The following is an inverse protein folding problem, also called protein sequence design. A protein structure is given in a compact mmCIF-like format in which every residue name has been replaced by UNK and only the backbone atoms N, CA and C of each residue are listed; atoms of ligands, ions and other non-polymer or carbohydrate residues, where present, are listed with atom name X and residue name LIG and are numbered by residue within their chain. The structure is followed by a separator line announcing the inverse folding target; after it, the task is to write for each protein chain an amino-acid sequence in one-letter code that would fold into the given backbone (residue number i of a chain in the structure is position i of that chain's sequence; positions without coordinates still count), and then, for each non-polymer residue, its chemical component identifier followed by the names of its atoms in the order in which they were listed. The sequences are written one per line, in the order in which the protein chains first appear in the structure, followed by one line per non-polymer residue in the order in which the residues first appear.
data_IF_906483444663
#
_entry.id   IF_906483444663
#
_cell.length_a   1.000
_cell.length_b   1.000
_cell.length_c   1.000
_cell.angle_alpha   90.00
_cell.angle_beta   90.00
_cell.angle_gamma   90.00
#
_symmetry.space_group_name_H-M   'P 1'
#
loop_
_entity.id
_entity.type
_entity.pdbx_description
1 polymer ?
#
# COMPACT_ATOMS: atom_id res chain seq x y z
N UNK A 1 12.03 10.19 44.89
CA UNK A 1 11.28 9.32 44.50
C UNK A 1 11.27 9.29 42.87
N UNK A 2 11.87 8.66 41.91
CA UNK A 2 11.91 9.14 40.84
C UNK A 2 10.78 8.26 40.14
N UNK A 3 9.48 8.77 39.49
CA UNK A 3 8.66 8.27 38.53
C UNK A 3 9.24 7.04 37.73
N UNK A 4 9.36 5.78 37.66
CA UNK A 4 9.67 5.12 36.85
C UNK A 4 8.77 5.05 35.45
N UNK A 5 9.55 6.16 34.98
CA UNK A 5 7.91 6.25 33.36
C UNK A 5 8.86 5.40 32.40
N UNK A 6 8.73 4.44 32.30
CA UNK A 6 8.60 3.52 30.81
C UNK A 6 7.21 3.08 30.66
N UNK A 7 6.43 4.14 30.31
CA UNK A 7 5.59 4.52 29.93
C UNK A 7 5.01 4.08 28.14
N UNK A 8 4.97 2.75 28.27
CA UNK A 8 5.30 2.11 26.98
C UNK A 8 3.89 2.16 26.25
N UNK A 9 4.00 3.17 25.01
CA UNK A 9 2.76 3.66 24.05
C UNK A 9 2.41 2.61 23.40
N UNK A 10 1.07 2.32 23.50
CA UNK A 10 0.13 1.00 23.29
C UNK A 10 -1.13 2.22 22.29
N UNK A 11 -0.63 1.65 20.86
CA UNK A 11 -2.01 1.86 19.58
C UNK A 11 -2.29 0.75 19.62
N UNK A 12 -3.94 0.87 19.50
CA UNK A 12 -5.26 -0.07 19.37
C UNK A 12 -5.45 0.23 17.35
N UNK A 13 -5.27 -0.95 16.90
CA UNK A 13 -5.15 -1.13 15.79
C UNK A 13 -6.88 -1.34 14.98
N UNK A 14 -7.72 -1.64 15.91
CA UNK A 14 -9.58 -1.69 15.27
C UNK A 14 -10.14 -0.66 15.16
N UNK A 15 -9.83 0.28 13.99
CA UNK A 15 -11.22 0.85 13.87
C UNK A 15 -11.27 1.09 12.07
N UNK A 16 -12.64 1.24 11.24
CA UNK A 16 -12.81 1.47 10.36
C UNK A 16 -12.60 2.94 9.97
N UNK A 17 -12.06 2.95 8.71
CA UNK A 17 -12.13 4.40 7.76
C UNK A 17 -13.42 4.16 6.88
N UNK A 18 -14.37 6.07 7.16
CA UNK A 18 -14.84 6.19 5.92
C UNK A 18 -14.71 5.97 4.25
N UNK A 19 -15.65 5.77 4.43
CA UNK A 19 -15.32 5.63 2.23
C UNK A 19 -15.55 7.43 1.85
N UNK A 20 -15.11 8.08 0.62
CA UNK A 20 -15.30 9.18 0.29
C UNK A 20 -16.37 8.90 -1.41
N UNK A 21 -17.24 10.28 -1.76
CA UNK A 21 -17.99 10.04 -2.38
C UNK A 21 -17.29 9.93 -3.70
N UNK A 22 -17.25 9.01 -4.90
CA UNK A 22 -16.91 9.18 -6.14
C UNK A 22 -18.04 10.24 -6.99
N UNK A 23 -17.63 11.00 -7.28
CA UNK A 23 -18.35 12.44 -8.41
C UNK A 23 -18.24 12.38 -10.03
N UNK A 24 -17.46 12.07 -10.28
CA UNK A 24 -16.70 12.56 -12.02
C UNK A 24 -16.19 11.64 -12.63
N UNK A 25 -16.06 10.46 -11.89
CA UNK A 25 -15.36 9.11 -12.71
C UNK A 25 -16.62 8.12 -13.14
N UNK A 26 -17.76 8.19 -12.95
CA UNK A 26 -19.27 7.83 -12.54
C UNK A 26 -19.90 8.47 -14.74
N UNK A 27 -19.30 9.62 -14.55
CA UNK A 27 -20.28 10.38 -15.53
C UNK A 27 -20.09 9.27 -17.25
N UNK A 28 -18.76 9.41 -17.39
CA UNK A 28 -17.98 8.99 -18.81
C UNK A 28 -18.64 7.72 -18.51
N UNK A 29 -18.18 6.73 -17.21
CA UNK A 29 -18.74 5.27 -17.27
C UNK A 29 -19.90 4.97 -17.58
N UNK A 30 -20.93 6.04 -16.74
CA UNK A 30 -22.76 5.46 -17.01
C UNK A 30 -22.81 5.62 -18.81
N UNK A 31 -22.36 6.60 -19.55
CA UNK A 31 -22.40 7.05 -21.11
C UNK A 31 -22.02 5.88 -21.96
N UNK A 32 -20.46 5.28 -21.63
CA UNK A 32 -20.19 4.00 -22.21
C UNK A 32 -20.92 2.65 -21.74
N UNK A 33 -21.82 2.52 -20.33
CA UNK A 33 -22.14 1.48 -19.98
C UNK A 33 -23.30 1.58 -20.55
N UNK A 34 -24.78 2.58 -21.03
CA UNK A 34 -25.34 2.73 -21.76
C UNK A 34 -25.42 2.43 -22.94
N UNK A 35 -24.44 2.89 -23.37
CA UNK A 35 -24.29 1.92 -24.74
C UNK A 35 -24.21 0.99 -25.30
N UNK A 36 -22.95 0.62 -23.97
CA UNK A 36 -22.91 -1.10 -24.24
C UNK A 36 -24.30 -2.37 -23.91
N UNK A 37 -24.38 -1.66 -23.34
CA UNK A 37 -25.92 -1.99 -22.26
C UNK A 37 -27.46 -2.33 -23.63
N UNK A 38 -27.01 -1.01 -24.00
CA UNK A 38 -28.14 -0.44 -25.03
C UNK A 38 -27.40 -1.73 -26.65
N UNK A 39 -26.18 -1.75 -26.78
CA UNK A 39 -25.34 -3.01 -27.77
C UNK A 39 -25.84 -4.63 -27.39
N UNK A 40 -25.88 -4.50 -26.38
CA UNK A 40 -26.24 -6.47 -25.56
C UNK A 40 -27.22 -6.95 -25.80
N UNK A 41 -28.68 -6.11 -25.55
CA UNK A 41 -30.00 -5.73 -25.80
C UNK A 41 -29.99 -5.84 -27.44
N UNK A 42 -29.93 -4.99 -28.29
CA UNK A 42 -30.20 -5.04 -29.69
C UNK A 42 -29.90 -6.14 -30.09
N UNK A 43 -28.57 -6.81 -30.36
CA UNK A 43 -27.85 -8.09 -31.11
C UNK A 43 -28.82 -9.03 -30.98
N UNK A 44 -28.97 -9.59 -29.67
CA UNK A 44 -30.07 -10.78 -29.13
C UNK A 44 -31.43 -10.82 -30.01
N UNK A 45 -31.80 -9.55 -29.58
CA UNK A 45 -33.15 -9.01 -30.34
C UNK A 45 -33.13 -9.00 -32.23
N UNK A 46 -31.94 -8.30 -32.61
CA UNK A 46 -31.86 -8.81 -33.97
C UNK A 46 -31.78 -10.47 -34.37
N UNK A 47 -30.96 -10.67 -33.66
CA UNK A 47 -30.72 -12.47 -33.62
C UNK A 47 -32.16 -13.25 -33.93
N UNK A 48 -33.01 -12.66 -32.50
CA UNK A 48 -34.13 -13.72 -33.17
C UNK A 48 -35.34 -12.62 -33.67
N UNK A 49 -35.19 -11.49 -34.29
CA UNK A 49 -35.88 -11.21 -35.43
C UNK A 49 -35.48 -11.63 -36.63
N UNK A 50 -34.30 -11.99 -36.99
CA UNK A 50 -34.04 -13.06 -38.10
C UNK A 50 -33.99 -14.51 -38.07
N UNK A 51 -34.19 -14.92 -36.72
CA UNK A 51 -34.78 -16.13 -36.71
C UNK A 51 -36.39 -16.76 -36.77
N UNK A 52 -36.63 -15.73 -36.22
CA UNK A 52 -38.46 -15.53 -36.28
C UNK A 52 -38.82 -14.73 -38.10
N UNK A 53 -37.93 -14.38 -38.69
CA UNK A 53 -38.18 -14.39 -40.36
C UNK A 53 -37.86 -15.53 -41.03
N UNK A 54 -37.12 -16.52 -40.58
CA UNK A 54 -36.55 -17.68 -41.23
C UNK A 54 -37.83 -18.39 -40.78
N UNK A 55 -38.25 -18.80 -39.79
CA UNK A 55 -39.35 -19.55 -39.48
C UNK A 55 -40.40 -19.21 -40.25
N UNK A 56 -40.89 -17.97 -40.27
CA UNK A 56 -42.43 -17.45 -41.69
C UNK A 56 -41.88 -17.73 -42.70
N UNK A 57 -40.86 -17.41 -43.34
CA UNK A 57 -40.51 -17.42 -44.79
C UNK A 57 -39.21 -18.64 -45.48
N UNK A 58 -39.27 -19.49 -44.55
CA UNK A 58 -38.02 -20.60 -44.74
C UNK A 58 -36.91 -20.39 -45.61
N UNK A 59 -36.44 -19.05 -46.03
CA UNK A 59 -35.23 -18.69 -46.15
C UNK A 59 -34.23 -18.85 -45.34
N UNK A 60 -33.09 -20.07 -45.85
CA UNK A 60 -32.16 -20.48 -44.95
C UNK A 60 -31.10 -19.74 -44.87
N UNK A 61 -30.80 -18.95 -45.63
CA UNK A 61 -30.19 -17.49 -45.43
C UNK A 61 -30.00 -16.70 -44.48
N UNK A 62 -31.37 -16.62 -43.36
CA UNK A 62 -31.59 -16.00 -42.76
C UNK A 62 -30.84 -16.21 -41.41
N UNK A 63 -30.87 -17.50 -40.78
CA UNK A 63 -30.16 -18.12 -40.27
C UNK A 63 -28.96 -18.16 -40.40
N UNK A 64 -28.17 -17.71 -41.00
CA UNK A 64 -26.87 -16.83 -41.20
C UNK A 64 -26.45 -15.53 -40.56
N UNK A 65 -27.50 -15.14 -41.38
CA UNK A 65 -27.58 -13.57 -40.65
C UNK A 65 -27.80 -13.43 -39.22
N UNK A 66 -28.72 -13.91 -38.87
CA UNK A 66 -29.05 -14.26 -37.47
C UNK A 66 -27.65 -14.62 -36.84
N UNK A 67 -26.89 -15.22 -36.79
CA UNK A 67 -25.34 -16.05 -36.76
C UNK A 67 -24.60 -15.03 -36.05
N UNK A 68 -24.54 -13.70 -36.92
CA UNK A 68 -23.61 -12.49 -37.24
C UNK A 68 -23.39 -11.81 -36.10
N UNK A 69 -24.64 -11.69 -35.48
CA UNK A 69 -24.68 -10.70 -34.33
C UNK A 69 -24.37 -11.51 -33.20
N UNK A 70 -25.07 -12.84 -32.98
CA UNK A 70 -24.28 -13.48 -32.07
C UNK A 70 -22.72 -13.89 -32.20
N UNK A 71 -21.91 -13.94 -33.21
CA UNK A 71 -20.28 -13.57 -33.55
C UNK A 71 -19.61 -12.68 -32.70
N UNK A 72 -20.30 -11.73 -33.25
CA UNK A 72 -19.65 -10.25 -32.79
C UNK A 72 -20.06 -10.28 -31.34
N UNK A 73 -21.02 -10.45 -30.49
CA UNK A 73 -21.48 -10.44 -29.44
C UNK A 73 -20.49 -11.31 -28.50
N UNK A 74 -20.14 -12.40 -29.27
CA UNK A 74 -18.95 -13.52 -28.46
C UNK A 74 -17.82 -13.66 -28.65
N UNK A 75 -17.20 -12.54 -29.75
CA UNK A 75 -16.00 -11.52 -29.93
C UNK A 75 -15.80 -10.67 -28.92
N UNK A 76 -16.60 -10.11 -29.07
CA UNK A 76 -16.79 -8.53 -28.04
C UNK A 76 -16.58 -9.17 -27.13
N UNK A 77 -16.60 -10.23 -26.39
CA UNK A 77 -17.20 -10.26 -24.78
C UNK A 77 -15.84 -11.16 -24.49
N UNK A 78 -15.28 -12.17 -25.04
CA UNK A 78 -13.77 -12.40 -25.19
C UNK A 78 -12.46 -11.56 -25.32
N UNK A 79 -12.49 -10.45 -26.33
CA UNK A 79 -11.92 -9.75 -26.72
C UNK A 79 -11.69 -8.98 -25.18
N UNK A 80 -12.85 -8.64 -24.80
CA UNK A 80 -12.97 -7.35 -23.20
C UNK A 80 -12.49 -8.34 -22.57
N UNK A 81 -12.59 -9.71 -22.38
CA UNK A 81 -12.45 -10.57 -21.15
C UNK A 81 -10.85 -10.90 -21.11
N UNK A 82 -10.33 -11.03 -22.18
CA UNK A 82 -8.95 -11.37 -22.37
C UNK A 82 -7.87 -9.92 -22.63
N UNK A 83 -8.59 -8.94 -22.66
CA UNK A 83 -7.77 -7.49 -22.62
C UNK A 83 -7.47 -7.02 -20.84
N UNK A 84 -8.98 -6.98 -20.51
CA UNK A 84 -8.84 -6.81 -19.05
C UNK A 84 -8.30 -7.87 -18.24
N UNK A 85 -8.10 -9.07 -18.74
CA UNK A 85 -7.44 -9.78 -18.02
C UNK A 85 -5.52 -9.81 -18.19
N UNK A 86 -5.11 -9.40 -19.13
CA UNK A 86 -3.91 -9.36 -19.68
C UNK A 86 -3.37 -7.90 -18.99
N UNK A 87 -4.26 -6.57 -18.98
CA UNK A 87 -4.17 -5.35 -18.69
C UNK A 87 -4.21 -5.27 -16.72
N UNK A 88 -5.17 -6.29 -16.38
CA UNK A 88 -5.01 -6.40 -14.83
C UNK A 88 -3.45 -7.30 -14.38
N UNK A 89 -3.26 -8.13 -14.95
CA UNK A 89 -1.29 -8.97 -15.07
C UNK A 89 -0.38 -7.73 -15.45
N UNK A 90 -1.19 -7.24 -16.18
CA UNK A 90 0.23 -6.04 -16.42
C UNK A 90 0.18 -4.92 -15.50
N UNK A 91 -0.52 -4.39 -15.16
CA UNK A 91 -0.60 -3.59 -14.09
C UNK A 91 -0.02 -4.04 -12.67
N UNK A 92 -0.79 -5.65 -12.31
CA UNK A 92 -0.23 -5.66 -11.01
C UNK A 92 1.49 -6.30 -10.88
N UNK A 93 1.56 -6.59 -12.00
CA UNK A 93 3.39 -6.37 -12.07
C UNK A 93 4.22 -5.58 -12.04
N UNK A 94 3.37 -4.21 -13.20
CA UNK A 94 4.28 -2.74 -12.29
C UNK A 94 3.94 -2.19 -11.43
N UNK A 95 2.92 -2.90 -10.55
CA UNK A 95 2.92 -1.90 -9.07
C UNK A 95 3.83 -3.46 -8.44
N UNK A 96 4.34 -4.40 -8.73
CA UNK A 96 4.79 -5.70 -7.88
C UNK A 96 6.42 -4.90 -7.69
N UNK A 97 6.56 -4.43 -8.99
CA UNK A 97 7.93 -4.00 -9.36
C UNK A 97 8.12 -2.43 -8.49
N UNK A 98 7.12 -2.05 -8.52
CA UNK A 98 7.32 -0.35 -7.72
C UNK A 98 7.36 -0.54 -6.41
N UNK A 99 6.55 -1.32 -5.58
CA UNK A 99 6.89 -2.07 -4.34
C UNK A 99 8.29 -2.48 -4.35
N UNK A 100 9.04 -3.20 -4.56
CA UNK A 100 9.91 -3.54 -4.91
C UNK A 100 11.16 -2.60 -4.58
N UNK A 101 11.38 -1.23 -5.71
CA UNK A 101 11.95 -0.54 -5.64
C UNK A 101 12.02 0.72 -4.62
N UNK A 102 10.46 0.83 -3.64
CA UNK A 102 9.90 2.15 -2.99
C UNK A 102 10.79 1.02 -2.18
N UNK A 103 10.25 -0.21 -1.32
CA UNK A 103 11.16 -0.94 -0.18
C UNK A 103 12.64 -0.65 -0.07
N UNK A 104 13.22 -0.79 -1.23
CA UNK A 104 14.76 -0.80 -1.36
C UNK A 104 15.35 0.49 -1.59
N UNK A 105 14.39 1.44 -1.62
CA UNK A 105 14.87 2.86 -1.16
C UNK A 105 15.15 3.88 0.20
N UNK A 106 15.02 4.84 0.06
CA UNK A 106 14.75 5.67 1.20
C UNK A 106 14.12 5.35 2.61
N UNK A 107 12.88 4.77 1.96
CA UNK A 107 11.75 4.45 3.00
C UNK A 107 12.54 3.57 3.83
N UNK A 108 13.62 2.52 3.59
CA UNK A 108 14.24 1.40 4.33
C UNK A 108 14.55 2.06 5.51
N UNK A 109 14.79 2.95 5.81
CA UNK A 109 15.25 3.78 7.10
C UNK A 109 14.38 3.86 7.70
N UNK A 110 13.30 4.28 6.97
CA UNK A 110 12.08 4.47 8.15
C UNK A 110 11.44 3.20 8.49
N UNK A 111 11.69 2.21 7.95
CA UNK A 111 11.23 0.55 8.33
C UNK A 111 11.96 -0.10 9.78
N UNK A 112 13.26 0.32 9.18
CA UNK A 112 14.34 -0.21 10.25
C UNK A 112 14.13 0.67 11.81
N UNK A 113 14.15 1.57 11.77
CA UNK A 113 13.55 2.87 13.02
C UNK A 113 12.46 2.56 13.48
N UNK A 114 11.66 1.90 12.87
CA UNK A 114 10.10 1.55 13.25
C UNK A 114 10.46 0.27 14.07
N UNK A 115 11.26 -1.14 13.38
CA UNK A 115 11.27 -2.35 13.84
C UNK A 115 12.10 -2.18 15.06
N UNK A 116 13.09 -0.95 15.21
CA UNK A 116 14.03 -0.95 16.17
C UNK A 116 13.38 -0.50 17.29
N UNK A 117 12.32 0.34 17.08
CA UNK A 117 11.48 0.98 17.74
C UNK A 117 10.56 0.28 18.92
N UNK A 118 9.99 -0.36 17.98
CA UNK A 118 9.01 -1.88 18.83
C UNK A 118 9.68 -2.67 19.61
N UNK A 119 8.45 -2.48 21.05
CA UNK A 119 8.25 -3.77 21.67
C UNK A 119 7.53 -4.76 21.51
N UNK A 120 6.05 -4.34 21.01
CA UNK A 120 4.82 -5.44 21.01
C UNK A 120 4.14 -5.28 19.88
N UNK A 121 4.25 -6.11 19.00
CA UNK A 121 5.09 -7.69 18.40
C UNK A 121 6.47 -7.25 18.36
N UNK A 122 7.14 -8.12 19.22
CA UNK A 122 8.37 -8.07 18.80
C UNK A 122 8.72 -8.66 17.42
N UNK A 123 8.62 -7.58 16.13
CA UNK A 123 9.37 -7.37 15.13
C UNK A 123 10.71 -6.98 15.12
N UNK A 124 11.64 -7.45 14.58
CA UNK A 124 13.46 -7.42 14.38
C UNK A 124 13.55 -7.91 13.07
N UNK A 125 14.41 -7.02 12.02
CA UNK A 125 14.75 -7.55 10.89
C UNK A 125 15.69 -8.65 10.90
N UNK A 126 16.21 -9.19 11.82
CA UNK A 126 16.60 -10.39 11.72
C UNK A 126 15.78 -11.65 12.36
N UNK A 127 14.90 -11.38 12.92
CA UNK A 127 13.50 -12.37 13.83
C UNK A 127 12.84 -12.50 11.62
N UNK A 128 12.55 -11.21 10.80
CA UNK A 128 11.99 -10.99 9.78
C UNK A 128 13.01 -12.17 8.68
N UNK A 129 14.35 -12.67 8.83
CA UNK A 129 15.57 -13.23 7.62
C UNK A 129 15.27 -14.58 8.29
N UNK A 130 15.26 -14.79 9.65
CA UNK A 130 14.77 -16.36 10.15
C UNK A 130 13.62 -16.81 10.15
N UNK A 131 11.94 -16.26 9.69
CA UNK A 131 10.75 -16.26 10.43
C UNK A 131 10.87 -17.51 8.91
N UNK A 132 9.52 -18.01 9.27
CA UNK A 132 8.81 -18.80 8.14
C UNK A 132 7.48 -18.65 7.43
N UNK A 133 6.99 -18.82 6.25
CA UNK A 133 5.75 -18.30 5.86
C UNK A 133 4.57 -18.24 7.24
N UNK A 134 4.76 -19.12 7.59
CA UNK A 134 3.61 -19.19 8.66
C UNK A 134 3.94 -18.17 9.96
N UNK A 135 4.87 -18.17 10.22
CA UNK A 135 5.57 -17.10 11.06
C UNK A 135 4.76 -15.54 10.71
N UNK A 136 5.45 -15.31 10.08
CA UNK A 136 5.03 -14.00 8.86
C UNK A 136 3.71 -13.75 8.93
N UNK A 137 2.59 -14.72 8.65
CA UNK A 137 1.34 -14.45 8.76
C UNK A 137 0.79 -14.51 10.01
N UNK A 138 1.57 -14.89 10.94
CA UNK A 138 1.21 -14.90 12.78
C UNK A 138 1.51 -13.51 13.06
N UNK A 139 2.84 -13.11 12.98
CA UNK A 139 3.09 -11.45 13.23
C UNK A 139 2.15 -10.40 12.81
N UNK A 140 1.48 -10.80 11.07
CA UNK A 140 0.39 -9.99 10.43
C UNK A 140 -0.54 -9.90 11.63
N UNK A 141 -1.12 -10.58 12.06
CA UNK A 141 -2.52 -11.40 13.04
C UNK A 141 -2.19 -10.45 14.02
N UNK A 142 -0.75 -10.58 14.38
CA UNK A 142 -0.72 -9.84 15.71
C UNK A 142 -1.02 -8.70 16.10
N UNK A 143 -0.54 -8.12 15.12
CA UNK A 143 -0.55 -6.31 14.96
C UNK A 143 -2.11 -5.89 15.58
N UNK A 144 -2.79 -6.33 16.33
CA UNK A 144 -4.05 -5.62 17.38
C UNK A 144 -3.13 -4.26 18.07
N UNK A 145 -2.13 -4.52 18.43
CA UNK A 145 -1.62 -3.55 19.54
C UNK A 145 -0.06 -3.43 18.86
N UNK A 146 0.67 -1.89 18.71
CA UNK A 146 1.56 -1.76 18.51
C UNK A 146 2.30 -1.11 19.76
N UNK A 147 3.11 -1.69 20.03
CA UNK A 147 3.78 -0.98 21.60
C UNK A 147 4.94 -0.34 21.48
N UNK A 148 5.88 0.80 21.52
CA UNK A 148 6.54 1.49 21.42
C UNK A 148 7.55 2.04 22.77
N UNK A 149 9.34 1.24 22.14
CA UNK A 149 9.66 1.72 23.69
C UNK A 149 9.80 3.06 24.20
N UNK A 150 9.75 4.27 23.51
CA UNK A 150 9.89 5.33 24.32
C UNK A 150 9.30 6.39 23.02
N UNK A 151 9.11 7.94 23.85
CA UNK A 151 8.36 9.34 22.70
C UNK A 151 9.54 9.32 21.46
N UNK A 152 10.80 9.26 22.30
CA UNK A 152 12.04 9.52 21.61
C UNK A 152 12.52 8.99 20.07
N UNK A 153 12.18 7.73 20.45
CA UNK A 153 11.99 6.16 19.18
C UNK A 153 11.44 6.58 18.42
N UNK A 154 9.70 7.35 19.07
CA UNK A 154 8.72 7.80 17.55
C UNK A 154 9.34 8.69 17.14
N UNK A 155 10.04 9.88 17.89
CA UNK A 155 10.15 10.82 17.10
C UNK A 155 10.95 10.60 16.21
N UNK A 156 12.06 9.97 15.97
CA UNK A 156 12.78 9.39 15.10
C UNK A 156 12.19 8.65 13.79
N UNK A 157 11.09 8.21 14.56
CA UNK A 157 10.33 7.65 13.10
C UNK A 157 9.67 8.70 11.95
N UNK A 158 8.87 9.42 12.86
CA UNK A 158 8.30 10.69 12.50
C UNK A 158 9.40 11.00 11.75
N UNK A 159 10.36 11.64 11.92
CA UNK A 159 11.49 12.75 11.49
C UNK A 159 12.11 11.85 10.41
N UNK A 160 12.06 10.89 10.44
CA UNK A 160 12.27 9.90 9.41
C UNK A 160 12.00 9.81 7.89
N UNK A 161 10.09 10.15 8.27
CA UNK A 161 9.58 10.44 6.89
C UNK A 161 9.92 11.68 6.19
N UNK A 162 10.04 12.52 6.63
CA UNK A 162 10.73 14.06 6.10
C UNK A 162 11.75 13.40 4.76
N UNK A 163 12.90 12.71 5.26
CA UNK A 163 13.85 12.64 4.54
C UNK A 163 13.26 11.42 3.61
N UNK A 164 12.66 10.57 3.51
CA UNK A 164 11.69 9.37 2.49
C UNK A 164 10.88 10.24 1.57
N UNK A 165 10.36 11.40 1.69
CA UNK A 165 9.26 12.42 1.11
C UNK A 165 9.04 12.22 -0.26
N UNK A 166 10.87 12.49 -1.01
CA UNK A 166 10.92 11.91 -2.28
C UNK A 166 10.27 10.57 -2.67
N UNK A 167 10.33 9.57 -2.24
CA UNK A 167 9.88 8.13 -2.47
C UNK A 167 8.51 8.61 -2.17
N UNK A 168 7.91 8.89 -1.59
CA UNK A 168 6.48 8.75 -1.17
C UNK A 168 5.79 10.21 -2.87
N UNK A 169 6.67 10.89 -2.79
CA UNK A 169 5.45 12.08 -4.12
C UNK A 169 5.84 10.71 -4.85
N UNK A 170 7.22 10.44 -5.22
CA UNK A 170 7.58 9.79 -6.58
C UNK A 170 6.34 8.13 -6.93
N UNK A 171 6.61 8.17 -5.84
CA UNK A 171 5.15 6.55 -5.86
C UNK A 171 3.74 7.19 -6.18
N UNK A 172 3.54 7.93 -5.64
CA UNK A 172 1.82 9.04 -5.35
C UNK A 172 1.99 9.37 -7.00
N UNK A 173 3.02 10.29 -7.85
CA UNK A 173 3.15 10.20 -9.18
C UNK A 173 2.42 9.39 -9.90
N UNK A 174 3.60 7.96 -9.52
CA UNK A 174 3.37 6.37 -10.69
C UNK A 174 2.01 5.78 -10.16
N UNK A 175 1.33 6.30 -8.82
CA UNK A 175 -0.16 5.82 -8.87
C UNK A 175 -1.01 6.43 -9.51
N UNK A 176 -0.69 7.55 -9.84
CA UNK A 176 -1.78 8.51 -10.76
C UNK A 176 -1.31 8.45 -12.56
N UNK A 177 -0.41 7.89 -12.56
CA UNK A 177 -0.05 7.43 -13.98
C UNK A 177 -0.36 6.03 -14.05
N UNK A 178 -1.07 5.28 -13.15
CA UNK A 178 -1.26 3.80 -13.32
C UNK A 178 -2.44 3.89 -13.02
N UNK A 179 -3.68 4.61 -12.31
CA UNK A 179 -4.83 4.21 -11.91
C UNK A 179 -4.88 3.63 -10.59
N UNK A 180 -4.65 3.86 -9.75
CA UNK A 180 -4.12 2.77 -8.54
C UNK A 180 -4.69 3.90 -7.63
N UNK A 181 -5.65 4.24 -7.56
CA UNK A 181 -6.79 4.94 -6.82
C UNK A 181 -6.42 4.56 -5.13
N UNK A 182 -6.81 3.63 -4.99
CA UNK A 182 -6.80 2.96 -3.34
C UNK A 182 -4.87 3.33 -2.81
N UNK A 183 -3.94 3.83 -3.38
CA UNK A 183 -2.42 3.93 -3.49
C UNK A 183 -2.55 5.75 -3.43
N UNK A 184 -2.83 5.86 -4.08
CA UNK A 184 -2.93 7.70 -4.25
C UNK A 184 -3.52 8.08 -2.62
N UNK A 185 -4.85 7.54 -2.61
CA UNK A 185 -5.19 7.94 -1.04
C UNK A 185 -4.75 7.89 0.07
N UNK A 186 -3.84 6.39 0.25
CA UNK A 186 -2.27 6.21 0.91
C UNK A 186 -2.11 6.94 1.17
N UNK A 187 -0.85 7.22 0.00
CA UNK A 187 0.01 8.44 -0.34
C UNK A 187 -0.12 9.95 0.10
N UNK A 188 -1.43 10.41 -0.10
CA UNK A 188 -2.01 11.92 0.22
C UNK A 188 -1.94 11.83 1.80
N UNK A 189 -2.40 10.57 2.20
CA UNK A 189 -2.17 10.63 4.02
C UNK A 189 -0.79 11.08 4.77
N UNK A 190 0.09 10.27 3.76
CA UNK A 190 1.16 10.05 4.62
C UNK A 190 2.12 11.30 4.03
N UNK A 191 2.11 12.12 2.54
CA UNK A 191 2.62 13.26 2.46
C UNK A 191 2.04 14.22 3.20
N UNK A 192 0.79 14.05 3.72
CA UNK A 192 0.34 15.14 4.41
C UNK A 192 0.53 14.90 6.21
N UNK A 193 0.92 13.91 6.52
CA UNK A 193 1.33 13.72 7.35
C UNK A 193 3.09 14.17 7.56
N UNK A 194 3.78 13.80 6.72
CA UNK A 194 5.33 14.34 6.58
C UNK A 194 5.14 15.99 6.29
N UNK A 195 4.58 16.54 5.97
CA UNK A 195 4.46 18.03 6.08
C UNK A 195 4.09 18.89 7.04
N UNK A 196 3.12 18.12 8.46
CA UNK A 196 2.75 18.48 9.46
C UNK A 196 4.15 17.96 10.47
N UNK A 197 4.97 17.00 10.27
CA UNK A 197 6.18 16.50 11.03
C UNK A 197 7.18 17.61 10.58
N UNK A 198 7.61 18.12 9.36
CA UNK A 198 8.42 19.16 8.83
C UNK A 198 8.17 20.46 9.33
N UNK A 199 6.22 20.78 9.19
CA UNK A 199 6.31 22.09 9.31
C UNK A 199 6.59 22.47 10.87
N UNK A 200 6.18 21.42 11.94
CA UNK A 200 6.56 21.45 13.37
C UNK A 200 7.81 21.38 13.91
N UNK A 201 8.52 20.98 12.89
CA UNK A 201 10.50 20.78 13.62
C UNK A 201 11.28 21.91 12.91
N UNK A 202 10.53 23.10 11.75
CA UNK A 202 10.88 24.11 11.57
C UNK A 202 10.27 25.62 12.50
N UNK A 203 9.50 25.29 12.63
CA UNK A 203 8.81 26.10 13.68
C UNK A 203 9.56 25.98 15.41
N UNK A 204 9.51 24.63 16.06
CA UNK A 204 10.47 24.21 17.34
C UNK A 204 11.03 23.39 16.65
N UNK A 205 12.31 23.10 16.67
CA UNK A 205 13.52 22.79 16.35
C UNK A 205 13.67 21.47 17.43
N UNK A 206 13.64 22.20 18.89
CA UNK A 206 14.12 21.77 19.98
C UNK A 206 13.23 20.91 20.66
N UNK A 207 11.77 21.02 19.93
CA UNK A 207 10.47 20.10 20.68
C UNK A 207 10.31 19.18 19.95
N UNK A 208 9.73 17.89 20.72
CA UNK A 208 9.32 16.90 19.95
C UNK A 208 7.66 16.92 19.36
N UNK A 209 7.81 16.19 18.18
CA UNK A 209 6.66 16.62 17.34
C UNK A 209 5.66 15.31 17.70
N UNK A 210 6.11 14.24 18.47
CA UNK A 210 4.73 13.30 18.78
C UNK A 210 4.37 13.97 20.13
N UNK A 211 5.16 13.95 20.94
CA UNK A 211 4.47 14.86 22.15
C UNK A 211 3.66 15.83 21.93
N UNK A 212 3.52 16.65 20.95
CA UNK A 212 2.78 17.42 20.16
C UNK A 212 1.44 16.92 19.37
N UNK A 213 1.57 15.61 18.85
CA UNK A 213 1.18 15.20 17.96
C UNK A 213 0.13 14.52 19.12
N UNK A 214 0.19 13.47 20.26
CA UNK A 214 -0.21 13.08 21.20
C UNK A 214 -1.12 13.66 22.22
N UNK A 215 -0.74 15.66 21.96
CA UNK A 215 -1.68 16.48 22.79
C UNK A 215 -2.70 16.52 22.22
N UNK A 216 -3.38 16.16 20.75
CA UNK A 216 -4.34 16.54 20.55
C UNK A 216 -5.36 14.93 19.62
N UNK A 217 -6.32 14.65 19.98
CA UNK A 217 -6.74 13.31 19.50
C UNK A 217 -6.72 13.02 18.18
N UNK A 218 -6.42 14.49 16.98
CA UNK A 218 -6.27 14.18 15.60
C UNK A 218 -5.29 13.77 15.05
N UNK A 219 -3.91 14.25 16.41
CA UNK A 219 -2.35 13.83 15.72
C UNK A 219 -2.07 12.67 16.46
N UNK A 220 -2.52 11.96 17.35
CA UNK A 220 -2.31 11.06 18.62
C UNK A 220 -3.18 9.85 16.59
N UNK A 221 -4.15 10.01 16.07
CA UNK A 221 -5.21 9.35 15.57
C UNK A 221 -4.32 9.27 13.94
N UNK A 222 -3.56 10.34 13.61
CA UNK A 222 -2.44 10.38 12.53
C UNK A 222 -1.05 10.09 12.83
N UNK A 223 -0.66 9.60 13.77
CA UNK A 223 0.57 9.11 13.82
C UNK A 223 0.25 7.53 14.07
N UNK A 224 -0.68 7.17 15.17
CA UNK A 224 -1.72 5.67 14.86
C UNK A 224 -2.03 5.24 13.42
N UNK A 225 -2.25 5.88 12.81
CA UNK A 225 -2.59 5.79 11.52
C UNK A 225 -1.25 5.22 10.52
N UNK A 226 0.10 5.85 10.56
CA UNK A 226 0.85 5.66 9.47
C UNK A 226 2.02 5.19 10.15
N UNK A 227 1.95 4.40 11.54
CA UNK A 227 2.92 3.52 12.38
C UNK A 227 1.87 2.39 11.91
N UNK A 228 0.93 1.93 11.96
CA UNK A 228 0.09 0.87 12.17
C UNK A 228 0.25 0.30 10.28
N UNK A 229 0.21 1.51 9.49
CA UNK A 229 -0.28 1.05 8.18
C UNK A 229 1.12 0.65 7.51
N UNK A 230 1.78 1.65 7.97
CA UNK A 230 3.30 1.20 7.69
C UNK A 230 4.34 -0.12 8.12
N UNK A 231 4.06 -0.69 9.21
CA UNK A 231 4.16 -2.06 9.89
C UNK A 231 2.99 -2.89 8.99
N UNK A 232 1.84 -2.80 8.95
CA UNK A 232 1.05 -3.92 8.25
C UNK A 232 1.41 -4.12 6.66
N UNK A 233 1.47 -2.56 6.15
CA UNK A 233 1.83 -2.86 4.45
C UNK A 233 3.14 -3.74 4.27
N UNK A 234 4.51 -3.77 4.97
CA UNK A 234 5.72 -3.99 4.80
C UNK A 234 5.46 -5.86 4.80
N UNK A 235 4.81 -6.26 6.32
CA UNK A 235 4.42 -7.51 6.67
C UNK A 235 3.61 -8.61 5.39
N UNK A 236 2.60 -7.46 4.93
CA UNK A 236 1.77 -7.49 3.86
C UNK A 236 2.71 -8.17 2.53
N UNK A 237 3.54 -7.19 2.33
CA UNK A 237 4.66 -7.22 1.35
C UNK A 237 5.66 -8.21 1.12
N UNK A 238 6.18 -8.36 2.36
CA UNK A 238 7.21 -9.54 2.68
C UNK A 238 6.02 -10.90 2.67
N UNK A 239 5.17 -11.43 3.30
CA UNK A 239 4.23 -12.46 2.95
C UNK A 239 3.93 -12.68 1.43
N UNK A 240 3.39 -11.48 0.91
CA UNK A 240 3.68 -11.78 -0.65
C UNK A 240 4.64 -11.83 -1.30
N UNK A 241 5.44 -11.41 -0.94
CA UNK A 241 7.58 -11.84 -1.54
C UNK A 241 7.71 -13.30 -1.06
N UNK A 242 7.84 -14.01 0.11
CA UNK A 242 8.07 -14.84 0.71
C UNK A 242 7.34 -16.04 -0.34
N UNK A 243 5.87 -15.99 -0.37
CA UNK A 243 5.34 -16.50 -0.95
C UNK A 243 5.26 -16.80 -2.58
N UNK A 244 5.41 -15.18 -3.73
CA UNK A 244 5.63 -15.84 -4.44
C UNK A 244 6.57 -15.57 -5.47
N UNK A 245 7.62 -15.31 -4.49
CA UNK A 245 8.55 -14.83 -5.12
C UNK A 245 9.89 -14.79 -3.88
N UNK A 246 10.45 -15.63 -3.32
CA UNK A 246 10.93 -15.95 -1.96
C UNK A 246 12.30 -15.35 -2.51
N UNK A 247 13.14 -15.77 -3.60
CA UNK A 247 14.45 -14.97 -3.75
C UNK A 247 14.59 -13.37 -3.77
N UNK A 248 13.56 -13.00 -3.87
CA UNK A 248 13.77 -11.54 -4.10
C UNK A 248 13.10 -10.83 -2.64
N UNK A 249 12.54 -11.94 -1.60
CA UNK A 249 12.29 -11.79 -0.28
C UNK A 249 13.75 -11.98 0.73
N UNK A 250 14.34 -12.55 -0.17
CA UNK A 250 16.01 -13.17 0.37
C UNK A 250 17.04 -11.69 0.37
N UNK A 251 16.85 -11.51 -0.95
CA UNK A 251 17.05 -10.26 -1.36
C UNK A 251 16.82 -9.01 -0.50
N UNK A 252 15.63 -8.33 -0.63
CA UNK A 252 15.39 -7.74 0.44
C UNK A 252 15.46 -7.51 2.00
N UNK A 253 15.35 -8.80 2.67
CA UNK A 253 15.83 -8.72 3.97
C UNK A 253 17.38 -8.77 4.14
N UNK A 254 18.13 -9.27 3.07
CA UNK A 254 19.55 -8.92 3.06
C UNK A 254 19.90 -7.57 3.16
N UNK A 255 19.69 -7.07 2.34
CA UNK A 255 19.73 -5.72 2.00
C UNK A 255 19.25 -4.64 3.31
N UNK A 256 18.14 -5.16 4.04
CA UNK A 256 17.75 -4.60 5.41
C UNK A 256 18.60 -5.08 6.48
N UNK A 257 19.02 -5.73 6.74
CA UNK A 257 19.83 -6.30 7.38
C UNK A 257 21.44 -5.61 7.52
N UNK A 258 21.96 -5.50 6.17
CA UNK A 258 23.17 -4.99 5.87
C UNK A 258 22.90 -3.58 6.49
N UNK A 259 21.57 -2.67 6.07
CA UNK A 259 21.63 -1.58 6.46
C UNK A 259 21.71 -0.63 7.61
N UNK A 260 20.44 -2.11 9.00
CA UNK A 260 20.70 -1.85 10.21
C UNK A 260 21.95 -2.04 10.91
N UNK A 261 22.87 -3.44 10.54
CA UNK A 261 24.41 -3.57 10.89
C UNK A 261 25.28 -2.20 10.98
N UNK A 262 25.40 -1.30 9.37
CA UNK A 262 25.65 -0.65 9.12
C UNK A 262 25.57 0.81 9.95
N UNK A 263 23.89 0.78 10.50
CA UNK A 263 23.55 2.07 11.49
C UNK A 263 24.02 1.83 13.12
N UNK A 264 23.87 0.24 13.48
CA UNK A 264 24.49 -0.04 14.72
C UNK A 264 25.77 0.44 15.22
N UNK A 265 26.86 0.31 14.09
CA UNK A 265 28.32 0.32 13.88
C UNK A 265 28.52 1.54 14.06
N UNK A 266 27.87 2.61 13.60
CA UNK A 266 28.09 4.07 13.27
C UNK A 266 27.78 4.66 14.30
N UNK A 267 26.83 4.18 15.17
CA UNK A 267 26.02 4.70 16.46
C UNK A 267 27.34 4.49 17.68
N UNK A 268 27.56 2.87 17.61
CA UNK A 268 28.71 2.77 18.95
C UNK A 268 29.86 3.22 18.42
N UNK A 269 30.35 3.63 17.16
CA UNK A 269 31.70 4.25 16.82
C UNK A 269 31.77 5.93 17.48
N UNK A 270 30.12 6.61 17.33
CA UNK A 270 30.40 7.98 17.69
C UNK A 270 30.59 8.18 19.60
N UNK A 271 29.86 6.90 19.96
CA UNK A 271 29.68 6.96 21.60
C UNK A 271 31.25 6.88 21.93
N UNK A 272 31.98 5.80 21.72
CA UNK A 272 33.49 5.50 22.08
C UNK A 272 34.27 6.94 21.63
N UNK A 273 33.87 7.76 20.61
CA UNK A 273 34.82 8.81 20.55
C UNK A 273 34.22 9.94 21.47
N UNK A 274 32.93 9.80 21.82
CA UNK A 274 32.75 10.91 23.09
C UNK A 274 33.24 10.73 24.48
N UNK A 275 33.25 9.64 24.37
CA UNK A 275 33.75 8.44 25.94
C UNK A 275 35.74 9.05 25.89
N UNK A 276 35.82 9.39 24.65
CA UNK A 276 37.48 9.90 24.87
C UNK A 276 37.99 11.32 25.00
N UNK A 277 37.60 12.21 24.72
CA UNK A 277 37.05 13.59 25.06
C UNK A 277 36.47 14.36 26.08
N UNK A 278 36.54 13.58 27.03
CA UNK A 278 35.60 13.69 28.44
C UNK A 278 37.08 13.23 29.36
#
# INVERSE_FOLDING_TARGET
MQPDMTTNLSFNCQQAIPQPSEGDSEQKKKKFFTAYTALLFALPILTLFFLWLEHVTHILFLAHVAAIPLEIMFGAIIVERFLAGREKKGRLRQLMHMKSYIFRSRIREVFINNFNALVTPQIDIRKLATAELPELCKLREDLDVLTYRSVEDLETIAVSYIDARSVFVTFMDWAIQHDFEAILEDMIFVLHFIQDVRMYKEYHPDKLFVEYAMSTPQGTEKLRKVLTDAVSKFLDYAIELKTERPLVYDELISEYLMASEMKQSHEQGKGAAVTQTA
#
